data_IF_789025697704
#
_entry.id   IF_789025697704
#
_cell.length_a   1.000
_cell.length_b   1.000
_cell.length_c   1.000
_cell.angle_alpha   90.00
_cell.angle_beta   90.00
_cell.angle_gamma   90.00
#
_symmetry.space_group_name_H-M   'P 1'
#
loop_
_entity.id
_entity.type
_entity.pdbx_description
1 polymer ?
#
# COMPACT_ATOMS: atom_id res chain seq x y z
N UNK A 1 11.19 -0.37 -4.15
CA UNK A 1 10.22 0.61 -4.44
C UNK A 1 9.01 1.06 -3.36
N UNK A 2 8.27 -0.22 -2.54
CA UNK A 2 7.35 0.66 -1.55
C UNK A 2 8.05 1.39 -0.68
N UNK A 3 9.40 1.16 -0.13
CA UNK A 3 10.10 2.82 0.48
C UNK A 3 10.13 3.67 0.29
N UNK A 4 10.51 4.07 -0.77
CA UNK A 4 10.88 4.95 -1.66
C UNK A 4 9.07 6.14 -1.97
N UNK A 5 8.22 5.01 -1.80
CA UNK A 5 7.02 5.41 -2.52
C UNK A 5 6.32 5.70 -0.51
N UNK A 6 6.83 5.04 0.17
CA UNK A 6 6.52 5.72 1.79
C UNK A 6 7.52 6.77 1.78
N UNK A 7 8.41 7.09 1.92
CA UNK A 7 9.71 8.17 1.77
C UNK A 7 9.05 9.58 1.18
N UNK A 8 8.94 9.40 0.13
CA UNK A 8 8.21 10.67 -1.24
C UNK A 8 6.82 11.22 0.08
N UNK A 9 5.82 10.12 0.08
CA UNK A 9 4.57 10.11 1.42
C UNK A 9 4.86 11.13 2.49
N UNK A 10 6.20 10.81 3.05
CA UNK A 10 6.17 11.43 4.66
C UNK A 10 6.61 12.84 3.94
N UNK A 11 7.54 12.73 3.34
CA UNK A 11 8.06 14.71 2.50
C UNK A 11 7.33 15.65 2.10
N UNK A 12 5.76 15.06 1.57
CA UNK A 12 4.71 15.78 1.21
C UNK A 12 3.76 15.94 2.22
N UNK A 13 4.26 15.58 3.26
CA UNK A 13 3.17 15.54 4.78
C UNK A 13 2.09 14.18 4.46
N UNK A 14 1.94 13.22 3.67
CA UNK A 14 1.09 12.35 3.91
C UNK A 14 0.80 11.24 4.98
N UNK A 15 2.19 11.40 5.61
CA UNK A 15 2.55 10.50 7.26
C UNK A 15 3.04 8.98 6.61
N UNK A 16 3.72 8.64 5.58
CA UNK A 16 3.87 7.59 5.05
C UNK A 16 2.92 6.62 4.03
N UNK A 17 1.76 7.45 3.95
CA UNK A 17 0.71 6.97 3.62
C UNK A 17 0.68 6.58 2.13
N UNK A 18 0.06 5.88 1.49
CA UNK A 18 0.14 5.04 0.34
C UNK A 18 -0.78 3.67 -0.74
N UNK A 19 -1.93 4.40 -1.38
CA UNK A 19 -2.72 3.25 -2.21
C UNK A 19 -2.60 2.81 -3.26
N UNK A 20 -3.04 2.03 -3.39
CA UNK A 20 -2.40 1.42 -5.18
C UNK A 20 -4.03 0.18 -5.29
N UNK A 21 -4.23 -0.16 -6.25
CA UNK A 21 -4.92 -0.97 -6.84
C UNK A 21 -3.83 -2.49 -7.41
N UNK A 22 -3.81 -3.39 -6.61
CA UNK A 22 -3.10 -4.93 -7.21
C UNK A 22 -3.41 -5.32 -7.99
N UNK A 23 -2.68 -6.06 -9.44
CA UNK A 23 -2.72 -7.12 -9.77
C UNK A 23 -3.09 -8.44 -9.15
N UNK A 24 -3.76 -9.30 -9.82
CA UNK A 24 -4.36 -10.40 -8.45
C UNK A 24 -2.52 -11.22 -8.08
N UNK A 25 -2.11 -11.70 -9.13
CA UNK A 25 -0.55 -11.87 -8.70
C UNK A 25 0.20 -11.76 -7.70
N UNK A 26 0.45 -10.07 -7.42
CA UNK A 26 1.08 -9.13 -6.26
C UNK A 26 -0.15 -9.05 -5.37
N UNK A 27 -1.36 -9.21 -4.82
CA UNK A 27 -2.02 -9.14 -4.20
C UNK A 27 -1.41 -9.73 -2.67
N UNK A 28 -0.85 -10.74 -2.44
CA UNK A 28 -0.49 -11.52 -1.54
C UNK A 28 1.47 -11.05 -0.56
N UNK A 29 1.82 -9.84 -1.97
CA UNK A 29 3.20 -9.49 -2.10
C UNK A 29 2.28 -7.89 -0.66
N UNK A 30 1.66 -7.17 -1.47
CA UNK A 30 1.32 -6.46 -0.36
C UNK A 30 0.71 -6.56 0.65
N UNK A 31 -0.19 -7.24 0.84
CA UNK A 31 -0.85 -7.81 1.77
C UNK A 31 -0.07 -8.26 3.22
N UNK A 32 0.60 -9.43 2.69
CA UNK A 32 1.90 -10.61 3.85
C UNK A 32 3.21 -9.92 3.62
N UNK A 33 3.83 -9.26 2.92
CA UNK A 33 5.22 -8.69 2.53
C UNK A 33 5.66 -7.11 2.93
N UNK A 34 4.47 -6.40 2.75
CA UNK A 34 4.52 -5.47 3.17
C UNK A 34 3.29 -4.68 4.40
N UNK A 35 2.77 -5.42 4.71
CA UNK A 35 1.48 -5.68 5.52
C UNK A 35 0.46 -4.42 5.17
N UNK A 36 0.13 -4.20 4.50
CA UNK A 36 -0.63 -3.65 3.79
C UNK A 36 -2.08 -3.67 4.24
N UNK A 37 -3.11 -3.00 4.39
CA UNK A 37 -4.44 -3.33 4.54
C UNK A 37 -5.60 -3.51 3.26
N UNK A 38 -5.95 -4.89 2.96
CA UNK A 38 -6.67 -5.19 2.05
C UNK A 38 -8.17 -4.17 1.88
N UNK A 39 -8.20 -3.81 1.13
CA UNK A 39 -10.07 -2.96 0.98
C UNK A 39 -10.81 -3.77 0.30
N UNK A 40 -10.89 -4.35 -0.15
CA UNK A 40 -11.16 -5.26 -0.91
C UNK A 40 -11.38 -5.37 -2.79
N UNK A 41 -12.41 -6.08 -3.47
CA UNK A 41 -12.28 -5.36 -5.17
C UNK A 41 -12.94 -3.95 -5.44
N UNK A 42 -12.17 -3.27 -6.16
CA UNK A 42 -13.11 -1.56 -6.31
C UNK A 42 -13.47 -1.72 -7.91
N UNK A 43 -15.02 -2.25 -8.12
CA UNK A 43 -15.38 -2.17 -9.40
C UNK A 43 -15.38 -1.19 -10.14
N UNK A 44 -14.85 0.20 -9.72
CA UNK A 44 -14.73 1.26 -10.09
C UNK A 44 -13.09 1.30 -11.05
N UNK A 45 -12.66 0.58 -10.89
CA UNK A 45 -11.04 0.42 -11.38
C UNK A 45 -10.42 -0.96 -11.79
N UNK A 46 -10.84 -1.51 -12.67
CA UNK A 46 -10.46 -2.51 -13.20
C UNK A 46 -11.17 -3.87 -12.79
N UNK A 47 -11.81 -3.84 -11.62
CA UNK A 47 -12.33 -5.02 -10.83
C UNK A 47 -10.84 -5.14 -9.83
N UNK A 48 -9.61 -4.61 -9.60
CA UNK A 48 -8.80 -4.61 -9.12
C UNK A 48 -8.97 -4.79 -7.40
N UNK A 49 -7.96 -4.94 -6.66
CA UNK A 49 -8.03 -5.32 -5.44
C UNK A 49 -7.25 -4.14 -4.83
N UNK A 50 -7.79 -3.20 -3.67
CA UNK A 50 -7.43 -2.11 -3.30
C UNK A 50 -6.82 -2.50 -2.06
N UNK A 51 -5.42 -1.87 -2.00
CA UNK A 51 -4.47 -1.57 -1.05
C UNK A 51 -4.25 -0.67 0.06
N UNK A 52 -4.09 -0.45 1.31
CA UNK A 52 -4.15 0.92 1.64
C UNK A 52 -2.66 0.73 2.80
N UNK A 53 -1.77 1.59 2.45
CA UNK A 53 -0.61 1.46 3.94
C UNK A 53 -1.63 2.75 4.92
N UNK A 54 -1.59 2.49 6.19
CA UNK A 54 -1.64 2.99 7.00
C UNK A 54 -0.44 3.69 7.62
N UNK A 55 -0.35 4.74 8.44
CA UNK A 55 0.66 5.49 9.33
C UNK A 55 1.42 4.55 9.69
N UNK A 56 0.77 3.64 10.55
CA UNK A 56 1.12 3.07 11.52
C UNK A 56 1.96 1.75 11.02
N UNK A 57 1.86 1.37 10.35
CA UNK A 57 2.40 0.46 8.97
C UNK A 57 3.90 0.80 8.15
N UNK A 58 3.28 2.26 7.96
CA UNK A 58 4.14 2.59 7.28
C UNK A 58 5.36 2.81 8.40
N UNK A 59 5.19 3.24 9.73
CA UNK A 59 6.37 3.68 10.65
C UNK A 59 6.98 2.01 11.16
N UNK A 60 6.29 1.07 10.77
CA UNK A 60 6.65 -0.18 10.96
C UNK A 60 7.65 -0.83 9.56
N UNK A 61 7.47 -0.14 8.67
CA UNK A 61 8.58 -0.84 7.51
C UNK A 61 9.93 -0.27 7.69
N UNK A 62 10.41 -1.50 7.47
CA UNK A 62 12.03 -1.54 8.18
C UNK A 62 13.03 -2.08 6.57
N UNK A 63 13.71 -2.14 6.82
CA UNK A 63 14.91 -2.52 5.63
C UNK A 63 15.14 -3.84 5.44
#
# INVERSE_FOLDING_TARGET
MIRAAIEVSQEEGFRGRIGLHSLPQSAGFYERACGMSDLGIDGTKENLRYFEMTSEHAALFSS
#
